data_IF_304952992522
#
_entry.id   IF_304952992522
#
_cell.length_a   1.000
_cell.length_b   1.000
_cell.length_c   1.000
_cell.angle_alpha   90.00
_cell.angle_beta   90.00
_cell.angle_gamma   90.00
#
_symmetry.space_group_name_H-M   'P 1'
#
loop_
_entity.id
_entity.type
_entity.pdbx_description
1 polymer ?
#
# COMPACT_ATOMS: atom_id res chain seq x y z
N UNK A 1 -2.55 -14.36 -20.66
CA UNK A 1 -2.21 -12.77 -20.00
C UNK A 1 -3.72 -12.51 -18.53
N UNK A 2 -3.12 -12.33 -17.85
CA UNK A 2 -4.30 -12.03 -16.65
C UNK A 2 -5.13 -10.83 -17.13
N UNK A 3 -6.76 -10.46 -16.79
CA UNK A 3 -7.23 -9.35 -17.02
C UNK A 3 -7.31 -8.54 -15.33
N UNK A 4 -7.08 -9.39 -14.53
CA UNK A 4 -7.06 -8.80 -12.89
C UNK A 4 -6.23 -9.60 -11.97
N UNK A 5 -5.40 -9.03 -11.14
CA UNK A 5 -4.61 -9.46 -10.26
C UNK A 5 -5.66 -9.40 -8.98
N UNK A 6 -5.50 -10.87 -7.97
CA UNK A 6 -6.54 -10.36 -6.81
C UNK A 6 -5.60 -10.74 -5.79
N UNK A 7 -5.56 -10.09 -4.57
CA UNK A 7 -4.63 -10.15 -3.18
C UNK A 7 -5.37 -9.83 -2.14
N UNK A 8 -5.92 -10.60 -1.38
CA UNK A 8 -6.47 -10.41 -0.10
C UNK A 8 -5.43 -10.77 0.98
N UNK A 9 -4.57 -10.89 1.20
CA UNK A 9 -3.94 -10.52 1.81
C UNK A 9 -4.29 -10.30 3.57
N UNK A 10 -4.03 -10.50 4.66
CA UNK A 10 -4.79 -10.00 5.44
C UNK A 10 -3.48 -9.27 6.30
N UNK A 11 -2.77 -9.16 6.02
CA UNK A 11 -1.26 -8.62 6.36
C UNK A 11 -0.16 -8.64 5.33
N UNK A 12 0.80 -7.58 4.64
CA UNK A 12 1.52 -7.29 3.61
C UNK A 12 2.22 -6.30 4.00
N UNK A 13 3.60 -6.65 3.61
CA UNK A 13 4.73 -5.66 4.02
C UNK A 13 5.01 -4.67 2.81
N UNK A 14 4.86 -4.66 1.44
CA UNK A 14 4.86 -4.18 0.24
C UNK A 14 3.63 -4.84 -1.30
N UNK A 15 3.55 -5.91 -1.06
CA UNK A 15 2.65 -6.58 -2.42
C UNK A 15 3.41 -6.60 -3.59
N UNK A 16 4.94 -7.19 -3.46
CA UNK A 16 5.53 -7.16 -5.16
C UNK A 16 4.79 -7.38 -6.00
N UNK A 17 3.70 -8.75 -5.40
CA UNK A 17 3.00 -9.71 -6.88
C UNK A 17 2.07 -8.38 -7.57
N UNK A 18 1.35 -7.76 -6.73
CA UNK A 18 0.65 -6.61 -6.91
C UNK A 18 0.83 -5.36 -7.99
N UNK A 19 2.36 -4.99 -7.60
CA UNK A 19 3.09 -3.78 -7.76
C UNK A 19 3.32 -4.47 -8.88
N UNK A 20 3.93 -5.77 -9.27
CA UNK A 20 4.57 -6.06 -10.39
C UNK A 20 2.74 -6.34 -11.78
N UNK A 21 2.07 -6.59 -11.15
CA UNK A 21 0.76 -6.95 -11.96
C UNK A 21 0.31 -5.27 -12.61
N UNK A 22 0.99 -4.36 -11.52
CA UNK A 22 0.68 -2.91 -12.28
C UNK A 22 1.10 -2.31 -13.10
N UNK A 23 2.94 -2.63 -13.03
CA UNK A 23 3.81 -2.76 -13.49
C UNK A 23 3.97 -2.98 -14.70
N UNK A 24 3.01 -4.35 -15.03
CA UNK A 24 2.70 -5.04 -16.29
C UNK A 24 1.34 -4.13 -17.05
N UNK A 25 0.84 -3.18 -16.53
CA UNK A 25 -0.63 -2.70 -16.90
C UNK A 25 -1.57 -3.94 -16.51
N UNK A 26 -1.86 -4.62 -15.44
CA UNK A 26 -2.97 -5.20 -15.17
C UNK A 26 -3.74 -4.39 -13.81
N UNK A 27 -4.71 -4.64 -13.65
CA UNK A 27 -5.72 -4.43 -13.09
C UNK A 27 -5.29 -4.75 -11.34
N UNK A 28 -5.97 -4.55 -10.48
CA UNK A 28 -5.68 -4.94 -8.92
C UNK A 28 -7.32 -4.88 -8.32
N UNK A 29 -7.21 -5.92 -7.68
CA UNK A 29 -8.08 -5.89 -6.44
C UNK A 29 -7.35 -6.39 -5.08
N UNK A 30 -7.73 -5.50 -4.12
CA UNK A 30 -6.37 -5.82 -2.92
C UNK A 30 -7.36 -5.39 -2.04
N UNK A 31 -6.70 -5.98 -0.57
CA UNK A 31 -7.12 -5.86 0.62
C UNK A 31 -6.63 -4.38 0.93
N UNK A 32 -7.31 -3.63 1.66
CA UNK A 32 -6.46 -2.27 2.17
C UNK A 32 -5.74 -2.36 3.38
N UNK A 33 -4.71 -2.73 3.21
CA UNK A 33 -3.66 -3.53 4.46
C UNK A 33 -2.33 -3.12 4.17
N UNK A 34 -1.54 -3.01 5.05
CA UNK A 34 -0.15 -2.46 4.51
C UNK A 34 0.30 -1.98 3.46
N UNK A 35 1.63 -2.06 2.98
CA UNK A 35 1.88 -2.14 1.42
C UNK A 35 1.10 -2.05 0.11
N UNK A 36 -0.26 -2.38 0.59
CA UNK A 36 -1.29 -2.80 -0.65
C UNK A 36 -2.05 -1.59 -0.80
N UNK A 37 -2.08 -0.94 0.14
CA UNK A 37 -2.89 0.25 0.55
C UNK A 37 -2.59 1.73 -0.65
N UNK A 38 -0.87 1.09 -0.59
CA UNK A 38 -0.15 2.54 -1.18
C UNK A 38 -0.26 2.24 -3.06
N UNK A 39 -0.46 0.77 -3.10
CA UNK A 39 -0.76 0.54 -4.56
C UNK A 39 -1.88 0.98 -5.13
N UNK A 40 -3.06 1.49 -4.15
CA UNK A 40 -4.30 1.77 -4.99
C UNK A 40 -4.57 3.26 -5.34
N UNK A 41 -3.15 3.95 -4.73
CA UNK A 41 -3.41 5.51 -5.50
C UNK A 41 -4.40 6.52 -4.87
N UNK A 42 -4.27 6.48 -3.62
CA UNK A 42 -5.81 6.87 -2.83
C UNK A 42 -4.72 8.66 -2.54
N UNK A 43 -6.22 9.33 -3.35
CA UNK A 43 -6.12 10.60 -3.01
C UNK A 43 -7.07 10.84 -2.03
N UNK A 44 -6.59 12.00 -0.91
CA UNK A 44 -7.64 13.29 -0.45
C UNK A 44 -7.44 14.40 -1.18
N UNK A 45 -8.58 15.29 -1.49
CA UNK A 45 -8.97 16.64 -1.83
C UNK A 45 -7.68 16.58 -3.42
N UNK A 46 -7.88 15.61 -4.01
CA UNK A 46 -6.96 15.31 -5.56
C UNK A 46 -5.37 15.25 -5.61
N UNK A 47 -4.78 15.08 -3.78
CA UNK A 47 -3.46 15.14 -3.75
C UNK A 47 -3.31 13.26 -3.19
N UNK A 48 -2.08 12.65 -4.37
CA UNK A 48 -2.17 11.24 -3.05
C UNK A 48 -1.34 11.63 -1.85
N UNK A 49 -2.21 10.72 -1.08
CA UNK A 49 -1.94 10.15 0.32
C UNK A 49 -0.13 10.34 0.76
N UNK A 50 0.15 10.74 1.70
CA UNK A 50 1.92 10.94 2.28
C UNK A 50 1.85 9.91 3.17
N UNK A 51 3.11 9.59 3.78
CA UNK A 51 3.06 8.88 5.13
C UNK A 51 2.67 9.37 6.01
N UNK A 52 2.62 11.00 6.17
CA UNK A 52 2.33 11.29 7.37
C UNK A 52 0.77 11.28 6.99
N UNK A 53 -0.41 11.67 6.04
CA UNK A 53 -1.42 11.35 6.22
C UNK A 53 -1.91 9.73 6.44
N UNK A 54 -1.35 8.93 6.42
CA UNK A 54 -1.16 7.47 6.91
C UNK A 54 -1.40 7.12 8.09
N UNK A 55 -0.52 8.32 8.69
CA UNK A 55 0.00 8.38 10.35
C UNK A 55 -1.53 8.83 11.13
N UNK A 56 -1.94 9.96 9.85
CA UNK A 56 -3.40 10.61 10.78
C UNK A 56 -4.66 9.89 10.76
N UNK A 57 -4.44 8.57 9.79
CA UNK A 57 -5.73 7.85 9.35
C UNK A 57 -5.66 6.55 10.43
N UNK A 58 -4.25 6.47 11.16
CA UNK A 58 -3.62 5.24 12.10
C UNK A 58 -4.74 3.73 11.46
N UNK A 59 -4.79 3.66 12.38
CA UNK A 59 -5.59 1.79 12.35
C UNK A 59 -6.70 1.71 11.20
N UNK A 60 -6.62 0.50 10.99
CA UNK A 60 -8.17 0.24 10.19
C UNK A 60 -10.01 0.74 11.07
N UNK A 61 -9.81 0.60 11.66
CA UNK A 61 -10.83 1.60 12.29
C UNK A 61 -10.78 2.83 12.31
N UNK A 62 -10.14 3.74 12.53
CA UNK A 62 -9.81 4.95 11.34
C UNK A 62 -10.41 5.09 9.67
N UNK A 63 -9.65 4.50 9.38
CA UNK A 63 -10.18 4.02 7.88
C UNK A 63 -11.79 4.03 7.12
N UNK A 64 -12.64 3.37 7.93
CA UNK A 64 -13.64 3.10 7.62
C UNK A 64 -14.58 4.49 7.78
N UNK A 65 -13.54 5.80 8.46
CA UNK A 65 -13.90 7.19 8.26
C UNK A 65 -14.01 8.12 7.63
N UNK A 66 -12.46 7.23 6.41
CA UNK A 66 -11.71 7.63 5.31
C UNK A 66 -12.66 7.28 3.80
N UNK A 67 -12.97 6.23 3.93
CA UNK A 67 -13.55 5.61 2.70
C UNK A 67 -14.70 6.65 2.25
N UNK A 68 -14.79 7.35 2.71
CA UNK A 68 -15.99 8.15 1.96
C UNK A 68 -15.01 9.23 1.20
N UNK A 69 -14.21 9.86 2.07
CA UNK A 69 -13.36 10.89 1.67
C UNK A 69 -12.40 10.93 0.68
N UNK A 70 -11.60 9.47 0.57
CA UNK A 70 -10.56 9.03 -0.53
C UNK A 70 -11.05 8.66 -2.16
N UNK A 71 -10.51 9.28 -2.89
CA UNK A 71 -10.78 8.65 -4.21
C UNK A 71 -9.06 7.55 -4.22
N UNK A 72 -8.97 6.64 -5.06
CA UNK A 72 -8.17 5.64 -5.75
C UNK A 72 -8.07 5.48 -7.19
N UNK A 73 -7.34 5.03 -7.81
CA UNK A 73 -6.53 4.77 -9.30
C UNK A 73 -7.56 4.26 -9.84
N UNK A 74 -8.34 4.24 -11.04
CA UNK A 74 -9.24 3.38 -11.61
C UNK A 74 -8.41 1.65 -12.21
N UNK A 75 -7.43 1.89 -11.96
CA UNK A 75 -6.26 0.17 -11.65
C UNK A 75 -6.94 -0.34 -10.62
N UNK A 76 -7.19 0.12 -9.69
CA UNK A 76 -7.09 -0.62 -8.09
C UNK A 76 -8.81 -0.41 -7.99
N UNK A 77 -9.30 -1.50 -7.67
CA UNK A 77 -10.54 -1.92 -6.49
C UNK A 77 -10.26 -2.34 -4.94
N UNK A 78 -10.06 -1.35 -4.27
CA UNK A 78 -9.68 -1.61 -2.88
C UNK A 78 -10.78 -2.42 -2.33
N UNK A 79 -10.58 -3.53 -1.59
CA UNK A 79 -11.40 -3.97 -0.57
C UNK A 79 -11.09 -3.79 0.92
N UNK A 80 -12.01 -2.77 1.48
CA UNK A 80 -11.99 -2.37 3.04
C UNK A 80 -12.40 -3.64 4.36
N UNK A 81 -11.24 -3.60 4.65
CA UNK A 81 -11.36 -4.83 5.90
C UNK A 81 -12.45 -3.91 6.79
N UNK A 82 -12.90 -5.04 7.51
CA UNK A 82 -13.96 -5.39 8.20
C UNK A 82 -14.34 -5.64 9.63
N UNK A 83 -12.95 -6.46 9.94
CA UNK A 83 -12.36 -7.33 10.87
C UNK A 83 -11.34 -7.56 11.65
N UNK A 84 -10.78 -7.46 12.28
CA UNK A 84 -9.31 -8.30 12.54
C UNK A 84 -9.77 -9.48 13.49
N UNK A 85 -8.81 -9.95 13.07
CA UNK A 85 -8.51 -11.53 14.06
C UNK A 85 -6.80 -12.07 14.56
N UNK A 86 -6.44 -11.83 16.04
CA UNK A 86 -5.35 -12.03 16.50
C UNK A 86 -5.07 -13.35 15.70
N UNK A 87 -3.86 -13.51 14.87
CA UNK A 87 -3.22 -14.47 14.28
C UNK A 87 -1.55 -14.47 15.34
N UNK A 88 -0.94 -16.01 14.99
CA UNK A 88 0.56 -16.50 15.64
C UNK A 88 0.35 -17.67 16.17
N UNK A 89 1.19 -18.01 16.56
CA UNK A 89 1.77 -18.93 17.51
C UNK A 89 3.07 -19.24 18.27
N UNK A 90 3.17 -19.89 19.18
CA UNK A 90 3.63 -19.79 20.60
C UNK A 90 5.33 -19.23 19.82
N UNK A 91 6.14 -19.86 19.07
CA UNK A 91 7.25 -19.47 18.35
C UNK A 91 7.21 -18.28 17.65
N UNK A 92 5.92 -17.54 17.24
CA UNK A 92 6.21 -16.39 16.26
C UNK A 92 5.05 -15.43 17.30
N UNK A 93 5.27 -14.17 16.36
CA UNK A 93 4.40 -12.97 17.48
C UNK A 93 3.08 -13.23 16.98
N UNK A 94 2.03 -12.68 18.16
CA UNK A 94 1.22 -12.44 17.55
C UNK A 94 0.53 -10.92 17.08
N UNK A 95 0.03 -11.21 16.31
CA UNK A 95 -0.32 -9.82 14.73
C UNK A 95 -1.75 -10.00 14.95
N UNK A 96 -2.35 -9.08 14.40
CA UNK A 96 -3.69 -8.64 14.16
C UNK A 96 -3.91 -8.56 12.28
N UNK A 97 -4.84 -9.85 12.03
CA UNK A 97 -4.99 -9.95 10.51
C UNK A 97 -5.84 -9.00 10.37
N UNK A 98 -6.03 -8.53 8.79
CA UNK A 98 -7.36 -8.04 8.81
C UNK A 98 -8.10 -8.55 7.90
N UNK A 99 -9.36 -9.35 8.23
CA UNK A 99 -10.37 -9.62 7.57
C UNK A 99 -11.34 -8.82 6.76
N UNK A 100 -11.72 -9.53 5.38
CA UNK A 100 -12.17 -8.95 4.08
C UNK A 100 -13.85 -9.83 4.18
N UNK A 101 -14.58 -8.46 3.84
CA UNK A 101 -15.92 -9.08 3.56
C UNK A 101 -16.11 -9.92 2.23
N UNK A 102 -16.77 -11.07 2.25
CA UNK A 102 -16.04 -11.88 1.05
C UNK A 102 -17.43 -11.53 0.42
N UNK A 103 -18.44 -11.16 0.28
CA UNK A 103 -19.79 -10.80 -0.17
C UNK A 103 -19.45 -9.40 -1.26
N UNK A 104 -18.36 -8.97 -0.12
CA UNK A 104 -17.87 -7.45 -0.98
C UNK A 104 -16.87 -7.93 -1.94
N UNK A 105 -16.18 -8.57 -1.68
CA UNK A 105 -15.24 -9.20 -2.79
C UNK A 105 -15.74 -10.09 -4.10
N UNK A 106 -16.82 -10.36 -3.60
CA UNK A 106 -17.53 -11.22 -4.42
C UNK A 106 -18.04 -10.40 -5.57
N UNK A 107 -18.77 -9.07 -4.77
CA UNK A 107 -19.37 -7.93 -5.74
C UNK A 107 -18.36 -7.01 -6.37
N UNK A 108 -16.91 -6.64 -6.60
CA UNK A 108 -16.16 -6.53 -6.61
C UNK A 108 -15.41 -7.57 -7.51
N UNK A 109 -15.22 -8.22 -7.52
CA UNK A 109 -14.52 -9.49 -8.80
C UNK A 109 -15.70 -9.80 -9.52
N UNK A 110 -17.19 -9.52 -9.18
CA UNK A 110 -17.97 -9.34 -10.24
C UNK A 110 -18.33 -8.31 -10.95
N UNK A 111 -18.10 -6.86 -10.59
CA UNK A 111 -18.02 -5.57 -10.89
C UNK A 111 -16.01 -5.73 -12.21
N UNK A 112 -15.38 -6.27 -12.25
CA UNK A 112 -14.51 -6.39 -12.89
C UNK A 112 -14.85 -7.00 -14.04
N UNK A 113 -15.08 -8.23 -13.52
CA UNK A 113 -15.67 -9.44 -14.65
C UNK A 113 -16.49 -8.58 -15.75
N UNK A 114 -17.54 -8.20 -15.29
CA UNK A 114 -18.39 -7.39 -16.66
C UNK A 114 -17.59 -6.45 -16.96
N UNK A 115 -16.56 -5.32 -16.81
CA UNK A 115 -15.75 -4.40 -17.13
C UNK A 115 -15.23 -4.89 -18.39
N UNK A 116 -15.85 -4.11 -19.60
CA UNK A 116 -15.01 -4.08 -21.07
C UNK A 116 -13.68 -4.24 -20.77
N UNK A 117 -12.96 -5.13 -21.56
CA UNK A 117 -11.49 -5.70 -21.51
C UNK A 117 -11.13 -4.23 -22.09
N UNK A 118 -11.42 -3.56 -22.86
CA UNK A 118 -10.81 -2.38 -23.77
C UNK A 118 -10.61 -1.40 -22.29
N UNK A 119 -11.31 -1.62 -21.49
CA UNK A 119 -11.58 -0.09 -20.15
C UNK A 119 -10.78 -0.73 -19.25
N UNK A 120 -10.43 -2.08 -18.73
CA UNK A 120 -9.77 -2.80 -18.57
C UNK A 120 -8.10 -2.69 -18.70
N UNK A 121 -7.95 -2.56 -19.53
CA UNK A 121 -6.74 -2.42 -20.31
C UNK A 121 -6.04 -1.11 -20.07
N UNK A 122 -6.95 -0.16 -20.59
CA UNK A 122 -6.68 1.54 -20.75
C UNK A 122 -6.83 1.60 -19.37
N UNK A 123 -7.74 1.23 -17.62
CA UNK A 123 -7.28 1.81 -16.54
C UNK A 123 -5.82 0.56 -15.76
N UNK A 124 -5.33 -0.35 -16.19
CA UNK A 124 -4.15 -1.09 -15.96
C UNK A 124 -3.14 -0.16 -16.47
N UNK A 125 -2.98 0.44 -17.76
CA UNK A 125 -2.34 1.48 -18.12
C UNK A 125 -1.76 2.62 -18.10
N UNK A 126 -2.90 2.85 -17.10
CA UNK A 126 -3.41 4.30 -16.31
C UNK A 126 -2.41 3.88 -15.30
N UNK A 127 -2.90 2.64 -14.26
CA UNK A 127 -2.25 2.50 -13.22
C UNK A 127 -0.53 2.63 -13.22
N UNK A 128 0.08 1.66 -14.56
CA UNK A 128 1.50 2.14 -15.17
C UNK A 128 2.12 3.57 -14.78
N UNK A 129 0.86 3.96 -15.54
CA UNK A 129 1.74 5.62 -15.60
C UNK A 129 1.60 6.15 -14.22
N UNK A 130 1.09 5.96 -13.53
CA UNK A 130 0.80 6.50 -12.34
C UNK A 130 1.93 6.28 -11.56
N UNK A 131 1.90 4.70 -11.05
CA UNK A 131 3.12 4.18 -10.18
C UNK A 131 4.29 4.59 -10.60
N UNK A 132 5.16 4.86 -11.73
CA UNK A 132 5.97 5.62 -12.65
C UNK A 132 6.21 6.96 -12.64
N UNK A 133 5.09 7.87 -13.00
CA UNK A 133 5.41 9.19 -13.04
C UNK A 133 5.06 10.24 -11.32
N UNK A 134 3.38 9.61 -11.44
CA UNK A 134 3.20 10.55 -10.44
C UNK A 134 3.35 9.89 -8.86
N UNK A 135 3.78 8.35 -8.51
CA UNK A 135 3.76 7.85 -6.81
C UNK A 135 5.18 7.05 -7.56
N UNK A 136 6.41 7.90 -8.34
CA UNK A 136 7.45 7.58 -8.21
C UNK A 136 8.13 5.86 -7.91
N UNK A 137 7.23 5.08 -8.13
CA UNK A 137 7.65 3.44 -7.72
C UNK A 137 8.43 2.99 -8.66
N UNK A 138 9.37 3.60 -9.52
CA UNK A 138 9.95 3.33 -10.39
C UNK A 138 11.49 2.70 -9.86
N UNK A 139 12.17 1.42 -10.30
CA UNK A 139 13.61 0.86 -9.75
C UNK A 139 14.23 2.26 -9.69
N UNK A 140 14.59 3.10 -10.84
CA UNK A 140 16.01 4.41 -11.09
C UNK A 140 15.24 5.37 -9.98
N UNK A 141 14.20 5.64 -9.35
CA UNK A 141 13.59 6.87 -8.74
C UNK A 141 14.07 6.15 -7.32
N UNK A 142 13.51 4.82 -6.90
CA UNK A 142 13.89 4.27 -5.72
C UNK A 142 15.71 3.96 -5.23
N UNK A 143 16.24 4.10 -6.66
CA UNK A 143 17.95 4.47 -6.46
C UNK A 143 18.54 5.94 -6.58
N UNK A 144 17.68 7.04 -6.64
CA UNK A 144 18.09 8.03 -6.82
C UNK A 144 17.59 8.54 -5.33
N UNK A 145 16.46 7.88 -4.36
CA UNK A 145 15.85 8.36 -3.74
C UNK A 145 16.68 7.94 -2.15
N UNK A 146 17.32 6.45 -2.80
CA UNK A 146 18.42 5.87 -1.95
C UNK A 146 19.63 6.78 -1.91
N UNK A 147 20.27 7.01 -3.02
CA UNK A 147 21.64 7.80 -3.12
C UNK A 147 21.15 9.04 -2.05
N UNK A 148 19.99 9.63 -2.19
CA UNK A 148 19.95 10.92 -1.94
C UNK A 148 19.76 11.00 -0.30
N UNK A 149 19.25 10.03 0.47
CA UNK A 149 19.08 9.75 1.72
C UNK A 149 20.61 9.53 1.97
N UNK A 150 21.43 8.49 1.75
CA UNK A 150 22.03 8.32 2.27
C UNK A 150 23.70 9.43 2.09
N UNK A 151 23.70 9.99 0.94
CA UNK A 151 23.94 11.33 1.07
C UNK A 151 23.64 12.45 2.16
N UNK A 152 22.51 12.29 2.51
CA UNK A 152 21.34 13.54 2.90
C UNK A 152 22.31 13.23 4.92
N UNK A 153 22.16 12.13 5.08
CA UNK A 153 22.72 10.78 6.49
C UNK A 153 24.20 11.55 6.60
N UNK A 154 24.88 11.09 5.59
CA UNK A 154 26.42 11.68 6.14
C UNK A 154 26.06 13.60 5.90
N UNK A 155 25.28 13.91 5.87
CA UNK A 155 25.61 15.54 5.49
C UNK A 155 25.34 15.96 7.07
N UNK A 156 23.75 15.34 7.56
CA UNK A 156 23.52 15.77 8.62
C UNK A 156 23.79 15.07 9.75
N UNK A 157 24.54 13.95 10.10
CA UNK A 157 24.94 12.92 10.38
C UNK A 157 25.70 13.56 12.20
N UNK A 158 24.91 13.15 12.95
CA UNK A 158 25.96 14.01 14.66
C UNK A 158 25.84 12.71 15.54
N UNK A 159 27.07 12.18 15.79
CA UNK A 159 27.09 11.26 16.67
C UNK A 159 26.00 11.11 17.73
N UNK A 160 26.00 10.31 18.81
CA UNK A 160 25.28 10.33 19.57
C UNK A 160 26.43 10.54 20.79
N UNK A 161 26.13 11.21 21.72
CA UNK A 161 27.20 11.00 22.66
C UNK A 161 27.49 9.98 23.40
N UNK A 162 28.29 9.72 23.49
CA UNK A 162 29.33 8.43 24.60
C UNK A 162 28.68 8.77 26.25
N UNK A 163 27.55 7.75 26.42
CA UNK A 163 27.84 7.77 27.68
C UNK A 163 28.99 7.54 29.14
N UNK A 164 29.00 8.25 29.44
CA UNK A 164 30.23 8.34 30.62
C UNK A 164 29.88 7.55 31.65
N UNK A 165 30.55 6.65 32.00
CA UNK A 165 30.59 5.36 33.32
C UNK A 165 31.07 6.26 34.27
N UNK A 166 30.28 6.88 35.14
CA UNK A 166 30.82 6.90 36.91
C UNK A 166 31.19 5.74 37.59
N UNK A 167 32.40 5.53 37.71
CA UNK A 167 32.28 4.74 39.20
C UNK A 167 31.99 5.58 40.44
N UNK A 168 31.06 5.03 41.06
CA UNK A 168 30.12 5.48 42.24
C UNK A 168 31.36 4.74 43.35
N UNK A 169 32.28 5.53 43.93
CA UNK A 169 33.13 4.91 44.96
C UNK A 169 32.17 4.87 46.08
#
# INVERSE_FOLDING_TARGET
MADCTVNIAGNEGFGLTTAESVMAGTPIIVNVTGGLQDQCGFKLDGKYLTADDYIKIGSLHKWRDWEDKVTWGEWATPIWSRAQSLTGSVPTPYIWDDKIDVIELSEKMEKVYNTPTEELKKNGLEGRRAFIEDMGLSQSNMCQQLINGVESTFKNFKPRKRYELFKIV
#
